data_IF_289345271111
#
_entry.id   IF_289345271111
#
_cell.length_a   1.000
_cell.length_b   1.000
_cell.length_c   1.000
_cell.angle_alpha   90.00
_cell.angle_beta   90.00
_cell.angle_gamma   90.00
#
_symmetry.space_group_name_H-M   'P 1'
#
loop_
_entity.id
_entity.type
_entity.pdbx_description
1 polymer ?
#
# COMPACT_ATOMS: atom_id res chain seq x y z
N UNK A 1 61.24 -6.20 2.42
CA UNK A 1 60.15 -5.81 3.03
C UNK A 1 59.19 -4.72 2.28
N UNK A 2 57.97 -5.09 1.55
CA UNK A 2 57.00 -4.27 1.40
C UNK A 2 56.67 -2.51 0.75
N UNK A 3 56.63 -2.30 -0.41
CA UNK A 3 56.08 -1.08 -0.45
C UNK A 3 54.41 -1.43 -1.36
N UNK A 4 53.38 -1.30 -1.19
CA UNK A 4 52.35 -1.53 -1.82
C UNK A 4 52.01 -0.32 -2.54
N UNK A 5 51.24 -1.18 -3.42
CA UNK A 5 50.88 -0.28 -4.84
C UNK A 5 49.57 0.45 -3.95
N UNK A 6 49.48 1.79 -4.44
CA UNK A 6 48.41 2.39 -4.11
C UNK A 6 46.95 1.93 -4.94
N UNK A 7 45.94 1.36 -4.32
CA UNK A 7 44.33 1.58 -4.44
C UNK A 7 43.87 2.61 -5.11
N UNK A 8 43.89 3.43 -6.54
CA UNK A 8 43.52 4.32 -7.00
C UNK A 8 41.73 4.04 -6.41
N UNK A 9 41.39 5.05 -5.62
CA UNK A 9 39.88 5.16 -5.13
C UNK A 9 39.09 5.77 -6.09
N UNK A 10 38.53 5.21 -7.21
CA UNK A 10 37.30 5.54 -7.85
C UNK A 10 36.23 6.17 -7.20
N UNK A 11 35.67 7.68 -7.85
CA UNK A 11 34.87 8.40 -7.22
C UNK A 11 33.36 7.88 -7.43
N UNK A 12 33.01 7.30 -6.01
CA UNK A 12 31.77 6.69 -5.67
C UNK A 12 30.67 7.37 -6.36
N UNK A 13 30.55 7.13 -7.21
CA UNK A 13 29.10 7.95 -8.16
C UNK A 13 28.20 7.67 -7.71
N UNK A 14 26.63 8.63 -7.16
CA UNK A 14 26.10 8.12 -6.61
C UNK A 14 25.34 7.30 -7.19
N UNK A 15 24.38 6.12 -6.69
CA UNK A 15 23.86 5.35 -7.07
C UNK A 15 21.96 5.93 -7.50
N UNK A 16 22.07 6.14 -8.57
CA UNK A 16 20.68 6.66 -8.97
C UNK A 16 19.81 5.36 -9.14
N UNK A 17 19.09 5.67 -8.10
CA UNK A 17 18.19 4.39 -8.35
C UNK A 17 17.17 4.59 -8.97
N UNK A 18 17.34 4.10 -10.35
CA UNK A 18 16.69 4.04 -11.56
C UNK A 18 15.01 2.82 -11.05
N UNK A 19 14.39 2.88 -10.29
CA UNK A 19 13.42 1.78 -10.35
C UNK A 19 12.00 2.58 -10.97
N UNK A 20 11.80 2.88 -12.57
CA UNK A 20 10.92 3.05 -13.34
C UNK A 20 10.06 1.86 -12.73
N UNK A 21 9.27 1.83 -11.78
CA UNK A 21 8.66 0.93 -10.84
C UNK A 21 7.66 1.53 -9.73
N UNK A 22 6.71 0.76 -9.25
CA UNK A 22 5.80 1.70 -8.17
C UNK A 22 6.63 0.69 -7.15
N UNK A 23 6.51 1.72 -5.93
CA UNK A 23 6.98 1.33 -4.61
C UNK A 23 6.36 0.25 -3.73
N UNK A 24 7.18 -0.27 -3.15
CA UNK A 24 6.34 -1.84 -2.85
C UNK A 24 5.88 -1.12 -1.62
N UNK A 25 4.94 -1.77 -0.56
CA UNK A 25 4.64 -1.74 0.50
C UNK A 25 5.68 -1.77 1.70
N UNK A 26 5.60 -0.95 2.72
CA UNK A 26 6.55 -1.33 3.75
C UNK A 26 6.54 -2.83 4.50
N UNK A 27 7.55 -3.34 4.95
CA UNK A 27 7.79 -5.05 5.25
C UNK A 27 7.03 -4.89 6.59
N UNK A 28 7.10 -3.69 7.28
CA UNK A 28 6.23 -3.87 8.43
C UNK A 28 4.80 -3.72 8.64
N UNK A 29 4.05 -3.02 7.06
CA UNK A 29 2.83 -3.47 6.77
C UNK A 29 2.56 -4.83 6.62
N UNK A 30 3.24 -5.05 5.71
CA UNK A 30 3.22 -6.52 5.14
C UNK A 30 3.21 -7.46 6.14
N UNK A 31 4.18 -7.39 7.36
CA UNK A 31 3.95 -7.95 8.50
C UNK A 31 2.49 -7.78 9.25
N UNK A 32 2.54 -6.99 9.69
CA UNK A 32 0.88 -6.44 10.32
C UNK A 32 -0.15 -6.99 9.39
N UNK A 33 -0.10 -6.62 8.01
CA UNK A 33 -1.46 -7.34 7.49
C UNK A 33 -1.50 -9.32 7.45
N UNK A 34 0.18 -9.97 7.44
CA UNK A 34 -0.38 -11.19 7.34
C UNK A 34 -0.47 -12.14 8.50
N UNK A 35 -0.28 -10.60 9.67
CA UNK A 35 -0.71 -11.37 11.03
C UNK A 35 -1.89 -11.26 10.91
N UNK A 36 -2.67 -10.17 10.80
CA UNK A 36 -4.50 -10.13 10.58
C UNK A 36 -5.07 -10.96 9.61
N UNK A 37 -4.48 -11.28 8.28
CA UNK A 37 -4.61 -13.10 7.57
C UNK A 37 -4.75 -13.88 8.02
N UNK A 38 -3.85 -14.63 9.24
CA UNK A 38 -3.60 -15.35 9.94
C UNK A 38 -4.87 -15.52 10.99
N UNK A 39 -5.23 -13.92 11.75
CA UNK A 39 -6.18 -14.36 12.83
C UNK A 39 -7.66 -13.84 12.32
N UNK A 40 -7.49 -13.62 11.20
CA UNK A 40 -9.08 -13.33 11.08
C UNK A 40 -9.54 -14.03 9.94
N UNK A 41 -8.39 -15.34 9.10
CA UNK A 41 -8.91 -16.51 7.93
C UNK A 41 -9.40 -15.18 6.60
N UNK A 42 -8.36 -14.29 6.70
CA UNK A 42 -8.75 -13.70 5.36
C UNK A 42 -7.72 -13.14 4.27
N UNK A 43 -7.73 -13.68 3.49
CA UNK A 43 -6.80 -13.39 1.94
C UNK A 43 -6.56 -11.80 1.68
N UNK A 44 -5.00 -11.74 1.33
CA UNK A 44 -4.78 -10.61 1.43
C UNK A 44 -4.81 -10.18 0.01
N UNK A 45 -5.31 -9.14 -0.66
CA UNK A 45 -5.34 -8.33 -1.59
C UNK A 45 -4.64 -7.20 -2.30
N UNK A 46 -3.67 -7.08 -3.08
CA UNK A 46 -2.98 -6.39 -3.60
C UNK A 46 -3.40 -5.27 -4.71
N UNK A 47 -4.50 -5.97 -5.48
CA UNK A 47 -5.20 -5.44 -6.81
C UNK A 47 -5.53 -4.01 -6.65
N UNK A 48 -5.67 -3.49 -5.37
CA UNK A 48 -5.89 -2.09 -5.15
C UNK A 48 -4.52 -0.62 -5.01
N UNK A 49 -3.25 -2.08 -4.85
CA UNK A 49 -1.90 -1.43 -4.32
C UNK A 49 -1.59 0.05 -5.40
N UNK A 50 -1.19 -0.32 -6.83
CA UNK A 50 -0.78 0.30 -7.31
C UNK A 50 -1.76 1.69 -7.93
N UNK A 51 -3.53 0.92 -8.44
CA UNK A 51 -4.43 2.11 -8.27
C UNK A 51 -4.16 3.39 -7.10
N UNK A 52 -4.06 2.88 -6.09
CA UNK A 52 -3.88 4.07 -4.70
C UNK A 52 -2.68 4.67 -4.68
N UNK A 53 -1.42 4.53 -5.52
CA UNK A 53 -0.25 5.38 -5.38
C UNK A 53 -0.84 5.91 -6.43
N UNK A 54 -1.53 5.47 -7.68
CA UNK A 54 -1.92 6.51 -9.26
C UNK A 54 -2.92 7.58 -8.51
N UNK A 55 -3.67 7.45 -7.39
CA UNK A 55 -5.00 7.80 -7.08
C UNK A 55 -5.97 7.87 -8.02
N UNK A 56 -6.01 6.91 -8.71
CA UNK A 56 -7.54 6.65 -9.31
C UNK A 56 -8.63 5.59 -9.09
N UNK A 57 -8.34 5.14 -7.31
CA UNK A 57 -9.16 4.54 -6.43
C UNK A 57 -9.03 5.46 -5.21
N UNK A 58 -10.47 5.78 -5.01
CA UNK A 58 -10.89 6.29 -3.58
C UNK A 58 -11.50 5.25 -2.57
N UNK A 59 -11.44 6.17 -0.92
CA UNK A 59 -12.10 5.65 -0.03
C UNK A 59 -13.77 6.50 -0.45
N UNK A 60 -14.27 5.95 -0.95
CA UNK A 60 -15.96 6.34 -0.81
C UNK A 60 -16.58 6.11 0.73
N UNK A 61 -17.26 7.70 0.60
CA UNK A 61 -17.75 7.37 2.11
C UNK A 61 -19.57 7.42 1.77
N UNK A 62 -20.13 6.82 2.12
CA UNK A 62 -22.18 6.61 1.56
C UNK A 62 -22.43 7.37 3.17
N UNK A 63 -23.79 7.82 2.66
CA UNK A 63 -24.57 8.62 3.62
C UNK A 63 -24.78 8.47 5.12
N UNK A 64 -24.65 6.61 5.27
CA UNK A 64 -24.86 6.27 6.49
C UNK A 64 -23.64 6.07 7.10
N UNK A 65 -22.97 6.96 6.60
CA UNK A 65 -21.22 6.68 6.97
C UNK A 65 -20.63 5.52 6.88
N UNK A 66 -20.78 4.59 5.92
CA UNK A 66 -20.02 2.96 5.63
C UNK A 66 -19.05 3.58 4.62
N UNK A 67 -17.89 3.21 4.47
CA UNK A 67 -16.41 3.12 4.05
C UNK A 67 -16.73 2.37 3.06
N UNK A 68 -16.10 2.19 1.85
CA UNK A 68 -15.58 1.21 0.83
C UNK A 68 -14.59 1.76 -0.04
N UNK A 69 -13.60 0.11 -0.78
CA UNK A 69 -12.84 0.87 -1.69
C UNK A 69 -13.58 0.95 -2.88
N UNK A 70 -13.28 2.34 -3.82
CA UNK A 70 -14.19 2.34 -5.02
C UNK A 70 -12.81 2.34 -5.94
N UNK A 71 -12.81 1.93 -7.19
CA UNK A 71 -11.90 1.49 -8.29
C UNK A 71 -12.61 2.22 -9.41
N UNK A 72 -14.15 1.99 -9.30
CA UNK A 72 -14.84 2.19 -10.44
C UNK A 72 -16.26 2.53 -10.07
N UNK A 73 -17.46 2.65 -11.24
CA UNK A 73 -18.75 2.45 -10.27
C UNK A 73 -19.26 1.64 -10.39
N UNK A 74 -18.58 0.35 -11.11
CA UNK A 74 -19.05 -1.06 -11.03
C UNK A 74 -18.27 -1.76 -9.99
N UNK A 75 -17.14 -1.38 -9.92
CA UNK A 75 -15.95 -2.11 -9.49
C UNK A 75 -15.79 -1.72 -7.85
N UNK A 76 -16.31 -2.06 -6.81
CA UNK A 76 -15.70 -1.35 -5.65
C UNK A 76 -16.14 -2.82 -4.41
N UNK A 77 -15.16 -2.86 -3.24
CA UNK A 77 -15.30 -3.72 -2.52
C UNK A 77 -16.82 -3.70 -1.36
N UNK A 78 -16.61 -4.67 -0.86
CA UNK A 78 -17.75 -4.25 0.45
C UNK A 78 -17.40 -3.45 1.80
N UNK A 79 -18.12 -2.89 2.08
CA UNK A 79 -18.02 -2.05 3.34
C UNK A 79 -16.83 -2.45 4.27
N UNK A 80 -16.27 -1.63 4.42
CA UNK A 80 -14.84 -1.42 5.34
C UNK A 80 -15.61 -1.86 6.72
N UNK A 81 -14.43 -2.92 7.40
CA UNK A 81 -15.13 -2.83 8.85
C UNK A 81 -14.45 -2.40 9.65
N UNK A 82 -12.69 -2.30 8.81
CA UNK A 82 -11.72 -1.34 9.83
C UNK A 82 -10.42 -1.34 9.15
N UNK A 83 -9.80 0.57 9.25
CA UNK A 83 -9.08 0.89 8.92
C UNK A 83 -7.84 0.64 9.90
N UNK A 84 -6.52 0.23 9.86
CA UNK A 84 -5.34 0.50 10.16
C UNK A 84 -4.18 1.38 9.65
N UNK A 85 -3.78 2.16 10.51
CA UNK A 85 -2.61 2.88 9.97
C UNK A 85 -1.05 2.82 10.29
N UNK A 86 -0.39 2.19 9.54
CA UNK A 86 0.73 1.64 9.06
C UNK A 86 2.05 2.40 8.26
N UNK A 87 2.77 3.76 8.95
CA UNK A 87 3.58 4.46 8.29
C UNK A 87 2.65 4.87 7.23
N UNK A 88 3.13 5.01 5.89
CA UNK A 88 2.81 5.34 4.85
C UNK A 88 1.75 4.58 4.04
N UNK A 89 0.86 3.74 5.02
CA UNK A 89 -0.04 2.40 4.09
C UNK A 89 -1.28 2.28 5.13
N UNK A 90 -2.00 2.10 4.53
CA UNK A 90 -3.38 1.67 5.27
C UNK A 90 -3.84 0.57 4.87
N UNK A 91 -3.59 -0.58 5.49
CA UNK A 91 -4.71 -2.24 6.10
C UNK A 91 -5.84 -2.04 6.37
N UNK A 92 -7.03 -2.46 5.12
CA UNK A 92 -7.78 -2.08 4.70
C UNK A 92 -8.32 -3.59 5.25
N UNK A 93 -9.73 -3.79 6.14
CA UNK A 93 -10.02 -4.79 6.44
C UNK A 93 -12.00 -4.88 5.99
N UNK A 94 -12.29 -5.48 4.98
CA UNK A 94 -14.13 -6.12 4.59
C UNK A 94 -14.45 -7.35 5.18
N UNK A 95 -15.83 -7.62 4.85
CA UNK A 95 -16.19 -9.06 5.77
C UNK A 95 -14.99 -10.03 5.34
N UNK A 96 -14.47 -9.99 4.32
CA UNK A 96 -13.79 -11.62 3.41
C UNK A 96 -12.33 -11.19 2.99
N UNK A 97 -11.51 -10.10 3.26
CA UNK A 97 -10.53 -9.76 2.56
C UNK A 97 -9.68 -8.46 3.20
N UNK A 98 -8.36 -8.63 3.17
CA UNK A 98 -7.43 -7.18 3.67
C UNK A 98 -6.66 -6.74 2.44
N UNK A 99 -6.99 -5.41 2.28
CA UNK A 99 -6.42 -5.05 0.90
C UNK A 99 -5.54 -4.05 1.87
N UNK A 100 -4.25 -3.71 0.93
CA UNK A 100 -3.43 -2.42 1.36
C UNK A 100 -3.27 -1.63 0.25
N UNK A 101 -2.97 -0.39 0.62
CA UNK A 101 -3.46 0.81 0.32
C UNK A 101 -2.63 2.08 0.25
N UNK A 102 -1.98 2.96 -0.06
CA UNK A 102 -1.31 4.11 0.33
C UNK A 102 -2.25 5.08 0.95
N UNK A 103 -1.49 5.75 2.05
CA UNK A 103 -2.44 6.35 2.94
C UNK A 103 -2.68 7.74 2.30
N UNK A 104 -2.08 8.12 1.11
CA UNK A 104 -2.74 9.53 0.55
C UNK A 104 -3.82 9.16 -0.55
N UNK A 105 -4.43 7.95 -0.52
CA UNK A 105 -5.73 7.59 -1.00
C UNK A 105 -6.62 8.74 -1.18
N UNK A 106 -7.21 8.99 -2.06
CA UNK A 106 -7.95 10.26 -1.88
C UNK A 106 -9.23 9.68 -0.95
N UNK A 107 -10.31 10.17 -0.46
CA UNK A 107 -11.42 10.05 0.35
C UNK A 107 -12.67 10.86 -0.16
N UNK A 108 -13.57 10.30 -0.83
CA UNK A 108 -14.84 11.35 -0.78
C UNK A 108 -16.04 11.23 -0.44
N UNK A 109 -17.03 11.38 -0.45
CA UNK A 109 -18.70 11.09 -0.20
C UNK A 109 -18.98 10.91 -1.73
N UNK A 110 -20.13 9.83 -1.46
CA UNK A 110 -20.37 9.15 -2.69
C UNK A 110 -21.81 9.22 -2.04
N UNK A 111 -22.79 9.90 -3.03
CA UNK A 111 -24.13 9.47 -3.28
C UNK A 111 -24.57 8.34 -3.75
N UNK A 112 -25.16 7.53 -3.43
CA UNK A 112 -26.10 6.40 -4.01
C UNK A 112 -27.24 6.52 -4.78
#
# INVERSE_FOLDING_TARGET
MNNAPASQKAPAQPAANTSSGYRLPEATTLTHAAKLSVVEDKPIMLDYWTNSLNKTVLIGVKDNQEKLLVKSEEEYTSPIAKIYKVGKEYIIMTENSIYIVDVEIPTKKISS
#
